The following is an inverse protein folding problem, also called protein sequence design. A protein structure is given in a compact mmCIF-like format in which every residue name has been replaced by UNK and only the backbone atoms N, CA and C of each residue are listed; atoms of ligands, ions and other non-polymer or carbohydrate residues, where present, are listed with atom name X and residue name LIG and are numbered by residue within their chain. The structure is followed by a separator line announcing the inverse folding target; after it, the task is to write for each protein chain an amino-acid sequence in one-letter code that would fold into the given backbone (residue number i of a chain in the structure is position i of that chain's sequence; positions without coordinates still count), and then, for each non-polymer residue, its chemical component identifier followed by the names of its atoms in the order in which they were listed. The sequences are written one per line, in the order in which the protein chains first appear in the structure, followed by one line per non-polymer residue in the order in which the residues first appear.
data_IF_870409582339
#
_entry.id   IF_870409582339
#
_cell.length_a   1.000
_cell.length_b   1.000
_cell.length_c   1.000
_cell.angle_alpha   90.00
_cell.angle_beta   90.00
_cell.angle_gamma   90.00
#
_symmetry.space_group_name_H-M   'P 1'
#
loop_
_entity.id
_entity.type
_entity.pdbx_description
1 polymer ?
#
# COMPACT_ATOMS: atom_id res chain seq x y z
N UNK A 1 -0.05 -0.56 15.56
CA UNK A 1 -1.02 -0.18 16.13
C UNK A 1 -1.13 0.00 17.87
N UNK A 2 -1.60 1.48 18.08
CA UNK A 2 -1.15 2.22 19.62
C UNK A 2 -2.43 1.35 20.11
N UNK A 3 -2.66 1.48 21.49
CA UNK A 3 -4.04 1.25 22.23
C UNK A 3 -4.85 2.41 22.10
N UNK A 4 -5.04 3.72 21.83
CA UNK A 4 -5.98 4.10 21.65
C UNK A 4 -6.43 4.13 19.93
N UNK A 5 -6.37 3.14 19.15
CA UNK A 5 -6.58 2.51 17.95
C UNK A 5 -7.52 1.68 18.60
N UNK A 6 -6.91 0.87 19.11
CA UNK A 6 -7.71 -0.10 19.44
C UNK A 6 -9.28 0.23 20.36
N UNK A 7 -9.17 1.47 21.16
CA UNK A 7 -9.95 1.83 22.22
C UNK A 7 -11.49 2.36 20.65
N UNK A 8 -10.71 2.90 19.78
CA UNK A 8 -11.89 3.55 18.63
C UNK A 8 -12.31 2.50 17.80
N UNK A 9 -11.46 1.19 17.49
CA UNK A 9 -12.04 -0.35 17.05
C UNK A 9 -13.14 -0.50 17.46
N UNK A 10 -12.86 -0.58 19.40
CA UNK A 10 -14.09 -1.23 20.13
C UNK A 10 -15.00 -0.55 20.06
N UNK A 11 -14.59 0.94 20.04
CA UNK A 11 -15.99 2.24 20.12
C UNK A 11 -16.86 1.65 18.81
N UNK A 12 -16.17 1.20 17.77
CA UNK A 12 -17.09 1.31 16.26
C UNK A 12 -17.79 0.12 16.11
N UNK A 13 -16.76 -1.32 16.73
CA UNK A 13 -17.55 -2.41 16.35
C UNK A 13 -18.01 -3.02 17.41
N UNK A 14 -17.73 -2.70 19.02
CA UNK A 14 -17.95 -3.53 20.04
C UNK A 14 -17.29 -4.76 20.26
N UNK A 15 -17.83 -5.92 20.80
CA UNK A 15 -17.61 -7.52 21.10
C UNK A 15 -17.67 -8.20 19.53
N UNK A 16 -17.59 -7.76 18.48
CA UNK A 16 -17.52 -8.32 17.09
C UNK A 16 -16.25 -9.34 17.20
N UNK A 17 -16.44 -10.55 16.57
CA UNK A 17 -15.14 -11.41 16.54
C UNK A 17 -14.53 -10.72 15.04
N UNK A 18 -12.77 -10.79 15.23
CA UNK A 18 -12.48 -10.17 14.11
C UNK A 18 -12.74 -10.18 12.68
N UNK A 19 -12.46 -11.40 12.21
CA UNK A 19 -13.56 -12.22 10.91
C UNK A 19 -15.19 -11.64 10.63
N UNK A 20 -15.54 -11.14 11.52
CA UNK A 20 -16.96 -10.57 11.04
C UNK A 20 -16.66 -8.71 11.17
N UNK A 21 -15.87 -8.50 11.76
CA UNK A 21 -15.27 -7.10 11.19
C UNK A 21 -14.94 -6.63 9.92
N UNK A 22 -13.74 -7.92 9.86
CA UNK A 22 -12.86 -7.76 8.44
C UNK A 22 -13.81 -8.18 7.37
N UNK A 23 -14.96 -9.12 7.43
CA UNK A 23 -16.10 -9.13 6.48
C UNK A 23 -16.67 -7.77 6.38
N UNK A 24 -17.14 -7.22 6.90
CA UNK A 24 -17.94 -5.70 6.97
C UNK A 24 -17.23 -4.65 6.36
N UNK A 25 -15.86 -4.64 6.96
CA UNK A 25 -15.00 -3.80 6.39
C UNK A 25 -14.71 -3.66 5.02
N UNK A 26 -14.86 -5.36 4.46
CA UNK A 26 -13.96 -5.85 3.37
C UNK A 26 -14.86 -5.33 2.14
N UNK A 27 -16.67 -5.48 2.83
CA UNK A 27 -17.64 -4.92 1.74
C UNK A 27 -17.77 -5.80 0.85
N UNK A 28 -17.91 -5.44 -0.27
CA UNK A 28 -17.99 -5.54 -1.67
C UNK A 28 -16.68 -5.76 -2.08
N UNK A 29 -15.09 -5.26 -1.45
CA UNK A 29 -14.58 -5.66 -1.90
C UNK A 29 -13.49 -6.80 -1.81
N UNK A 30 -13.98 -7.57 -2.81
CA UNK A 30 -13.54 -9.26 -2.76
C UNK A 30 -12.21 -9.54 -3.14
N UNK A 31 -11.87 -8.77 -4.27
CA UNK A 31 -10.96 -9.42 -4.98
C UNK A 31 -9.40 -8.66 -4.68
N UNK A 32 -8.01 -9.29 -4.35
CA UNK A 32 -7.15 -9.01 -3.80
C UNK A 32 -6.14 -7.92 -4.97
N UNK A 33 -5.92 -7.14 -4.19
CA UNK A 33 -5.79 -5.72 -5.29
C UNK A 33 -4.09 -6.25 -5.44
N UNK A 34 -3.57 -6.33 -7.07
CA UNK A 34 -2.87 -6.84 -7.55
C UNK A 34 -1.62 -5.96 -7.38
N UNK A 35 -1.82 -4.75 -7.26
CA UNK A 35 -0.10 -3.47 -6.83
C UNK A 35 0.29 -3.73 -5.34
N UNK A 36 -0.73 -3.71 -4.04
CA UNK A 36 -0.15 -4.17 -2.86
C UNK A 36 -0.44 -5.30 -2.49
N UNK A 37 -1.15 -6.72 -2.78
CA UNK A 37 -1.24 -7.47 -3.10
C UNK A 37 -1.71 -7.76 -1.27
N UNK A 38 -2.59 -7.24 -0.83
CA UNK A 38 -3.63 -7.32 0.18
C UNK A 38 -2.97 -6.60 1.26
N UNK A 39 -1.89 -5.77 1.13
CA UNK A 39 -1.03 -4.63 2.41
C UNK A 39 -1.88 -3.37 2.18
N UNK A 40 -2.51 -2.98 1.37
CA UNK A 40 -2.94 -1.44 1.25
C UNK A 40 -1.45 -0.50 1.18
N UNK A 41 -0.33 -0.84 1.34
CA UNK A 41 0.25 0.18 0.87
C UNK A 41 1.40 -0.60 0.38
N UNK A 42 1.98 0.41 -0.58
CA UNK A 42 3.52 -0.22 -1.15
C UNK A 42 4.80 0.58 -0.62
N UNK A 43 5.80 -0.12 -1.27
CA UNK A 43 6.79 -0.04 -0.24
C UNK A 43 7.91 0.53 -1.19
N UNK A 44 8.25 1.62 -0.80
CA UNK A 44 8.91 2.65 -1.75
C UNK A 44 10.48 3.07 -1.09
N UNK A 45 11.83 3.39 -2.03
CA UNK A 45 12.71 3.96 -1.25
C UNK A 45 13.13 5.50 -1.76
N UNK A 46 13.64 6.21 -1.06
CA UNK A 46 13.96 7.18 -1.51
C UNK A 46 15.74 7.62 -1.04
N UNK A 47 16.63 8.62 -1.20
CA UNK A 47 17.76 8.88 -0.50
C UNK A 47 17.20 9.16 0.49
N UNK A 48 18.22 8.78 1.60
CA UNK A 48 18.28 9.34 3.09
C UNK A 48 19.06 10.13 3.79
N UNK A 49 20.31 9.98 3.02
CA UNK A 49 21.13 10.98 2.75
C UNK A 49 21.05 12.62 3.16
N UNK A 50 21.71 13.06 4.22
CA UNK A 50 21.64 14.47 4.43
C UNK A 50 21.83 15.42 2.92
N UNK A 51 20.94 16.58 3.19
CA UNK A 51 21.19 17.11 1.90
C UNK A 51 22.42 18.43 2.78
N UNK A 52 23.00 19.21 1.89
CA UNK A 52 23.88 20.07 2.03
C UNK A 52 25.69 19.58 2.70
N UNK A 53 25.74 18.46 2.86
CA UNK A 53 26.64 17.97 2.52
C UNK A 53 27.76 18.24 1.23
N UNK A 54 29.05 17.92 1.95
CA UNK A 54 29.81 18.20 0.16
C UNK A 54 29.48 17.16 -0.67
N UNK A 55 28.76 15.65 -0.22
CA UNK A 55 28.98 14.62 -0.92
C UNK A 55 27.08 14.34 -1.45
N UNK A 56 26.59 15.25 -0.85
CA UNK A 56 25.44 15.23 -0.92
C UNK A 56 24.84 14.80 -2.44
N UNK A 57 24.44 14.12 -3.48
CA UNK A 57 23.95 13.26 -4.51
C UNK A 57 25.43 12.95 -5.46
N UNK A 58 26.26 12.62 -4.85
CA UNK A 58 27.31 11.64 -5.05
C UNK A 58 27.13 10.43 -4.60
N UNK A 59 26.63 10.23 -2.97
CA UNK A 59 26.34 9.25 -2.26
C UNK A 59 24.92 9.22 -2.26
N UNK A 60 24.20 7.46 -2.41
CA UNK A 60 23.00 7.41 -2.05
C UNK A 60 22.59 6.51 -0.91
N UNK A 61 21.85 6.92 0.26
CA UNK A 61 21.73 5.73 1.51
C UNK A 61 20.19 5.36 1.17
N UNK A 62 19.77 4.61 1.40
CA UNK A 62 18.57 3.80 0.94
C UNK A 62 17.68 4.22 2.26
N UNK A 63 16.66 4.94 2.03
CA UNK A 63 15.69 4.71 2.92
C UNK A 63 14.34 4.48 2.55
N UNK A 64 13.57 3.79 3.58
CA UNK A 64 12.27 3.04 2.85
C UNK A 64 11.33 4.25 3.58
N UNK A 65 10.26 4.15 2.94
CA UNK A 65 9.11 4.34 3.48
C UNK A 65 7.42 3.48 2.98
N UNK A 66 6.64 3.75 3.29
CA UNK A 66 5.44 2.70 2.92
C UNK A 66 4.37 3.91 2.51
N UNK A 67 3.93 4.12 1.29
CA UNK A 67 3.03 4.84 0.61
C UNK A 67 1.63 4.23 0.49
N UNK A 68 0.72 5.02 0.19
CA UNK A 68 -0.77 4.30 0.33
C UNK A 68 -0.95 3.92 -0.99
N UNK A 69 -1.96 2.49 -0.91
CA UNK A 69 -1.60 2.02 -2.58
C UNK A 69 -3.39 2.76 -3.17
N UNK A 70 -2.87 3.57 -4.10
CA UNK A 70 -4.02 4.38 -5.16
C UNK A 70 -4.84 3.70 -5.72
N UNK A 71 -4.71 1.92 -5.94
CA UNK A 71 -5.12 1.43 -7.03
C UNK A 71 -6.40 0.60 -6.10
N UNK A 72 -6.67 0.68 -4.55
CA UNK A 72 -7.48 -0.51 -3.94
C UNK A 72 -7.54 0.74 -2.50
N UNK A 73 -7.15 2.64 -2.76
CA UNK A 73 -7.54 2.78 -1.52
C UNK A 73 -7.03 2.90 -0.55
N UNK A 74 -5.83 2.50 -0.12
CA UNK A 74 -5.21 1.54 1.05
C UNK A 74 -6.56 0.38 1.77
N UNK A 75 -6.78 -0.14 1.15
CA UNK A 75 -8.01 -1.13 1.51
C UNK A 75 -6.97 -2.63 1.86
N UNK A 76 -6.36 -2.32 0.68
CA UNK A 76 -5.24 -3.90 0.25
C UNK A 76 -6.76 -4.93 -0.64
N UNK A 77 -8.04 -4.38 -0.77
CA UNK A 77 -8.35 -5.27 -1.89
C UNK A 77 -9.48 -4.30 -3.03
N UNK A 78 -10.32 -4.74 -3.67
CA UNK A 78 -10.78 -3.84 -4.69
C UNK A 78 -12.40 -4.58 -4.96
N UNK A 79 -13.17 -4.00 -5.52
CA UNK A 79 -14.81 -4.68 -5.82
C UNK A 79 -14.36 -5.44 -7.07
N UNK A 80 -13.40 -4.51 -8.04
CA UNK A 80 -13.24 -5.25 -9.47
C UNK A 80 -11.99 -6.16 -9.53
N UNK A 81 -11.83 -7.26 -10.37
CA UNK A 81 -11.20 -7.82 -10.50
C UNK A 81 -9.67 -6.75 -11.45
N UNK A 82 -8.92 -6.50 -10.95
CA UNK A 82 -7.96 -5.73 -11.76
C UNK A 82 -6.90 -6.61 -12.15
N UNK A 83 -6.59 -6.83 -13.91
CA UNK A 83 -5.58 -7.30 -14.60
C UNK A 83 -4.53 -6.51 -15.19
N UNK A 84 -3.51 -6.89 -15.12
CA UNK A 84 -2.34 -6.35 -15.68
C UNK A 84 -2.46 -6.26 -17.61
N UNK A 85 -2.50 -5.06 -17.97
CA UNK A 85 -2.67 -5.15 -19.28
C UNK A 85 -1.47 -4.73 -19.59
N UNK A 86 -1.10 -5.81 -20.62
CA UNK A 86 0.06 -6.18 -21.52
C UNK A 86 0.32 -5.16 -22.51
N UNK A 87 1.34 -4.41 -22.80
CA UNK A 87 1.26 -3.43 -24.27
C UNK A 87 2.59 -4.75 -24.30
N UNK A 88 2.49 -4.71 -26.13
CA UNK A 88 3.83 -5.21 -26.67
C UNK A 88 4.24 -4.56 -27.60
N UNK A 89 5.82 -3.78 -27.53
CA UNK A 89 6.37 -2.53 -28.33
C UNK A 89 7.37 -3.62 -29.27
N UNK A 90 7.14 -3.51 -30.55
CA UNK A 90 8.77 -3.49 -31.66
C UNK A 90 9.53 -2.37 -31.26
N UNK A 91 10.67 -2.93 -30.36
CA UNK A 91 11.63 -1.82 -30.55
C UNK A 91 12.39 -1.72 -31.81
N UNK A 92 12.13 -0.80 -32.97
CA UNK A 92 13.37 -1.01 -34.29
C UNK A 92 14.33 -0.46 -33.81
N UNK A 93 15.68 -1.02 -33.85
CA UNK A 93 16.88 0.03 -33.83
C UNK A 93 17.21 0.53 -35.75
N UNK A 94 17.33 1.69 -35.51
CA UNK A 94 17.87 2.85 -36.58
C UNK A 94 19.01 2.30 -36.97
#
# INVERSE_FOLDING_TARGET
MKIKDLERLYSRYGNLRLDEVIVKEKGNCIYECPKCRGEGTIRTTYNAYPSGLPDSGFVYQEGVKYVDCDLCNSKGYTAHEYKPKIKTEVIGYE
#
